data_IF_384229786191
#
_entry.id   IF_384229786191
#
_cell.length_a   1.000
_cell.length_b   1.000
_cell.length_c   1.000
_cell.angle_alpha   90.00
_cell.angle_beta   90.00
_cell.angle_gamma   90.00
#
_symmetry.space_group_name_H-M   'P 1'
#
loop_
_entity.id
_entity.type
_entity.pdbx_description
1 polymer ?
#
# COMPACT_ATOMS: atom_id res chain seq x y z
N UNK A 1 -2.78 15.58 -12.21
CA UNK A 1 -2.30 14.50 -10.54
C UNK A 1 -1.65 15.76 -9.70
N UNK A 2 -2.40 15.12 -8.43
CA UNK A 2 -1.70 15.99 -7.12
C UNK A 2 -0.17 15.66 -6.90
N UNK A 3 0.38 16.06 -6.48
CA UNK A 3 2.05 16.13 -6.28
C UNK A 3 2.26 16.51 -4.61
N UNK A 4 3.20 15.44 -3.97
CA UNK A 4 3.55 15.70 -2.68
C UNK A 4 4.53 15.66 -2.99
N UNK A 5 5.35 17.11 -2.26
CA UNK A 5 6.71 17.19 -2.50
C UNK A 5 7.56 17.39 -1.12
N UNK A 6 8.63 16.43 -1.64
CA UNK A 6 9.34 16.79 -0.61
C UNK A 6 10.63 17.50 -0.19
N UNK A 7 11.08 17.49 1.32
CA UNK A 7 11.91 18.48 1.94
C UNK A 7 13.47 17.81 1.17
N UNK A 8 14.51 19.29 0.63
CA UNK A 8 15.25 18.66 0.14
C UNK A 8 16.14 17.86 1.04
N UNK A 9 16.56 16.53 0.73
CA UNK A 9 17.59 15.75 1.31
C UNK A 9 16.68 14.77 1.49
N UNK A 10 15.32 14.71 1.62
CA UNK A 10 14.36 13.74 2.20
C UNK A 10 14.18 12.65 1.35
N UNK A 11 14.54 12.56 -0.05
CA UNK A 11 14.26 12.10 -0.81
C UNK A 11 15.32 10.81 -0.89
N UNK A 12 16.44 10.95 -0.20
CA UNK A 12 17.31 9.55 0.29
C UNK A 12 16.39 8.02 1.05
N UNK A 13 15.78 8.28 1.97
CA UNK A 13 15.20 7.19 2.37
C UNK A 13 14.63 6.58 1.44
N UNK A 14 13.55 7.12 -0.02
CA UNK A 14 12.69 7.39 -1.25
C UNK A 14 13.56 5.91 -2.11
N UNK A 15 14.94 6.66 -2.20
CA UNK A 15 15.70 6.17 -3.25
C UNK A 15 16.33 5.04 -2.92
N UNK A 16 16.11 4.67 -1.20
CA UNK A 16 16.49 3.26 -0.94
C UNK A 16 15.78 2.23 -0.53
N UNK A 17 14.08 3.01 -1.20
CA UNK A 17 12.67 1.89 -1.00
C UNK A 17 12.30 2.02 0.14
N UNK A 18 12.23 2.51 0.97
CA UNK A 18 11.61 3.07 2.09
C UNK A 18 10.36 3.11 1.75
N UNK A 19 9.24 2.82 2.02
CA UNK A 19 7.78 2.96 1.85
C UNK A 19 7.03 3.79 2.42
N UNK A 20 7.67 4.68 3.54
CA UNK A 20 7.04 5.12 4.30
C UNK A 20 7.36 7.12 4.03
N UNK A 21 6.48 7.81 3.62
CA UNK A 21 6.60 9.81 3.62
C UNK A 21 5.75 10.42 5.04
N UNK A 22 7.05 10.23 6.04
CA UNK A 22 6.62 10.92 7.27
C UNK A 22 6.33 12.35 7.30
N UNK A 23 5.11 12.68 7.82
CA UNK A 23 4.63 14.47 7.85
C UNK A 23 6.31 15.16 7.97
N UNK A 24 6.92 14.98 8.82
CA UNK A 24 8.59 16.31 8.30
C UNK A 24 8.91 16.23 7.35
N UNK A 25 8.49 15.29 6.19
CA UNK A 25 9.73 15.02 5.28
C UNK A 25 9.05 15.70 3.87
N UNK A 26 7.48 16.19 4.70
CA UNK A 26 7.26 17.03 3.52
C UNK A 26 7.23 18.62 3.34
N UNK A 27 7.57 19.30 2.30
CA UNK A 27 7.73 20.43 2.09
C UNK A 27 6.21 21.39 1.74
N UNK A 28 5.60 20.83 1.06
CA UNK A 28 4.70 21.10 -0.17
C UNK A 28 3.73 20.00 -0.54
N UNK A 29 2.41 20.77 -0.56
CA UNK A 29 1.51 19.52 -1.81
C UNK A 29 1.03 20.56 -2.87
N UNK A 30 0.42 20.10 -4.13
CA UNK A 30 0.16 20.59 -5.09
C UNK A 30 -0.93 19.62 -5.48
N UNK A 31 -2.03 20.60 -6.26
CA UNK A 31 -3.07 20.20 -6.68
C UNK A 31 -4.13 19.45 -5.17
N UNK A 32 -4.94 18.71 -5.41
CA UNK A 32 -5.94 17.60 -4.60
C UNK A 32 -5.94 16.59 -4.24
N UNK A 33 -6.30 15.97 -3.43
CA UNK A 33 -6.55 14.95 -3.30
C UNK A 33 -7.17 14.44 -1.71
N UNK A 34 -7.87 13.49 -1.88
CA UNK A 34 -8.42 13.36 -0.68
C UNK A 34 -8.04 11.96 -0.38
N UNK A 35 -8.19 11.72 1.05
CA UNK A 35 -7.58 10.39 2.00
C UNK A 35 -7.46 9.12 0.58
N UNK A 36 -6.23 8.18 0.70
CA UNK A 36 -5.99 7.44 0.04
C UNK A 36 -5.64 7.39 -1.41
N UNK A 37 -5.93 8.70 -2.51
CA UNK A 37 -5.55 9.10 -3.24
C UNK A 37 -4.46 8.81 -3.54
N UNK A 38 -4.30 8.49 -4.80
CA UNK A 38 -2.64 8.08 -5.63
C UNK A 38 -2.36 9.29 -5.96
N UNK A 39 -0.85 10.01 -5.09
CA UNK A 39 -0.32 11.35 -5.65
C UNK A 39 0.85 10.62 -6.38
N UNK A 40 1.79 11.86 -7.05
CA UNK A 40 3.48 11.68 -7.06
C UNK A 40 3.69 12.21 -6.38
N UNK A 41 5.02 11.43 -6.00
CA UNK A 41 5.83 11.68 -4.92
C UNK A 41 7.20 12.40 -5.59
N UNK A 42 7.45 13.80 -5.47
CA UNK A 42 8.55 14.83 -6.26
C UNK A 42 9.54 15.15 -5.22
N UNK A 43 10.55 15.20 -5.65
CA UNK A 43 11.66 15.72 -5.03
C UNK A 43 12.02 16.88 -5.10
N UNK A 44 12.12 17.94 -3.91
CA UNK A 44 12.11 18.87 -3.89
C UNK A 44 12.89 20.17 -3.51
N UNK A 45 14.15 19.53 -3.73
CA UNK A 45 15.56 19.83 -4.16
C UNK A 45 16.87 18.70 -4.87
N UNK A 46 17.48 19.61 -4.67
CA UNK A 46 19.03 18.47 -4.79
C UNK A 46 19.00 17.84 -6.08
N UNK A 47 19.74 16.81 -6.75
CA UNK A 47 20.50 16.10 -8.12
C UNK A 47 18.47 15.94 -9.15
N UNK A 48 18.00 15.57 -8.17
CA UNK A 48 16.52 14.72 -8.51
C UNK A 48 15.45 16.03 -8.33
N UNK A 49 15.66 16.91 -8.14
CA UNK A 49 14.66 18.33 -7.84
C UNK A 49 13.74 18.22 -9.23
N UNK A 50 12.53 18.34 -8.69
CA UNK A 50 10.86 18.47 -9.21
C UNK A 50 11.01 17.09 -10.34
N UNK A 51 11.65 15.66 -9.72
CA UNK A 51 11.34 14.87 -10.54
C UNK A 51 10.75 13.76 -9.55
N UNK A 52 9.47 13.24 -10.44
CA UNK A 52 8.72 12.06 -10.32
C UNK A 52 9.04 10.56 -9.22
N UNK A 53 9.53 10.52 -8.11
CA UNK A 53 10.38 9.41 -7.72
C UNK A 53 9.27 8.05 -7.14
N UNK A 54 8.18 8.47 -7.36
CA UNK A 54 6.89 7.25 -6.81
C UNK A 54 5.96 7.70 -6.54
N UNK A 55 4.66 6.82 -6.86
CA UNK A 55 3.61 6.71 -6.83
C UNK A 55 2.89 6.40 -5.14
N UNK A 56 2.70 7.08 -4.58
CA UNK A 56 2.25 6.95 -2.93
C UNK A 56 0.78 7.03 -2.68
N UNK A 57 -0.11 6.58 -1.65
CA UNK A 57 -1.41 6.61 -1.20
C UNK A 57 -1.44 8.06 -0.44
N UNK A 58 -1.96 8.89 -0.16
CA UNK A 58 -1.89 10.07 0.42
C UNK A 58 -2.95 9.60 1.76
N UNK A 59 -2.57 10.00 2.86
CA UNK A 59 -2.97 9.92 4.59
C UNK A 59 -2.75 11.29 4.92
N UNK A 60 -3.76 12.46 5.35
CA UNK A 60 -3.64 13.81 5.12
C UNK A 60 -3.67 13.73 6.65
N UNK A 61 -4.19 12.66 7.83
CA UNK A 61 -4.35 12.41 8.86
C UNK A 61 -3.52 11.93 9.60
N UNK A 62 -2.57 11.17 9.01
CA UNK A 62 -1.38 10.34 9.60
C UNK A 62 0.06 11.21 9.68
N UNK A 63 0.67 10.65 11.12
CA UNK A 63 1.89 11.14 10.82
C UNK A 63 2.58 10.41 9.35
N UNK A 64 2.33 9.01 8.81
CA UNK A 64 2.64 8.51 7.99
C UNK A 64 1.64 8.76 6.87
N UNK A 65 2.37 10.01 6.37
CA UNK A 65 1.79 11.03 5.70
C UNK A 65 1.28 10.22 3.83
N UNK A 66 2.11 9.40 3.45
CA UNK A 66 2.09 8.95 2.21
C UNK A 66 2.97 7.27 2.74
N UNK A 67 2.29 6.41 2.11
CA UNK A 67 2.51 4.83 1.71
C UNK A 67 2.77 4.57 0.33
N UNK A 68 3.94 4.64 0.09
CA UNK A 68 4.25 4.15 -1.61
C UNK A 68 3.88 2.72 -1.81
N UNK A 69 3.26 2.91 -3.14
CA UNK A 69 2.47 1.58 -4.12
C UNK A 69 3.99 0.90 -4.61
N UNK A 70 4.76 2.36 -5.38
CA UNK A 70 5.23 2.09 -6.52
C UNK A 70 6.67 3.04 -6.53
N UNK A 71 7.66 2.20 -6.44
CA UNK A 71 8.73 3.24 -6.97
C UNK A 71 8.89 3.88 -8.40
N UNK A 72 8.40 2.65 -9.22
CA UNK A 72 8.53 3.55 -10.64
C UNK A 72 7.55 4.25 -11.09
N UNK A 73 7.98 5.77 -11.30
CA UNK A 73 7.30 6.64 -11.31
C UNK A 73 6.53 6.65 -12.69
N UNK A 74 6.65 5.72 -13.78
CA UNK A 74 5.76 5.46 -15.14
C UNK A 74 4.79 4.52 -14.68
N UNK A 75 4.70 3.60 -13.22
CA UNK A 75 3.35 2.57 -13.37
C UNK A 75 2.12 3.43 -12.43
N UNK A 76 1.07 2.99 -13.31
CA UNK A 76 -0.39 3.08 -13.05
C UNK A 76 -1.08 2.95 -12.10
N UNK A 77 -1.37 3.02 -10.62
CA UNK A 77 -2.16 2.50 -9.40
C UNK A 77 -3.34 2.43 -9.81
N UNK A 78 -3.64 1.12 -10.37
CA UNK A 78 -5.42 1.16 -11.05
C UNK A 78 -5.71 -0.83 -10.31
N UNK A 79 -6.71 -0.78 -10.74
CA UNK A 79 -7.29 -2.39 -10.64
C UNK A 79 -6.34 -3.15 -11.06
N UNK A 80 -5.68 -3.23 -12.28
CA UNK A 80 -4.43 -4.25 -12.35
C UNK A 80 -3.65 -4.35 -11.83
N UNK A 81 -2.71 -3.12 -11.16
CA UNK A 81 -2.00 -2.87 -10.28
C UNK A 81 -1.52 -4.10 -9.35
N UNK A 82 -3.07 -3.70 -8.74
CA UNK A 82 -3.25 -4.69 -7.37
C UNK A 82 -3.82 -5.90 -7.61
N UNK A 83 -4.08 -6.71 -8.85
CA UNK A 83 -4.45 -7.65 -9.23
C UNK A 83 -3.33 -8.65 -9.31
N UNK A 84 -2.05 -8.12 -9.93
CA UNK A 84 -0.50 -7.60 -10.45
C UNK A 84 0.16 -8.79 -9.10
N UNK A 85 0.08 -7.85 -8.19
CA UNK A 85 0.83 -7.45 -6.67
C UNK A 85 0.33 -8.51 -6.14
N UNK A 86 -0.83 -8.50 -5.91
CA UNK A 86 -1.44 -9.59 -5.30
C UNK A 86 -0.79 -10.87 -5.47
N UNK A 87 -1.76 -11.32 -6.76
CA UNK A 87 -1.37 -12.68 -7.67
C UNK A 87 0.05 -12.89 -7.33
N UNK A 88 1.43 -11.88 -7.40
CA UNK A 88 2.71 -12.71 -7.15
C UNK A 88 3.23 -12.50 -5.53
N UNK A 89 2.44 -12.04 -4.83
CA UNK A 89 2.24 -12.10 -3.36
C UNK A 89 2.18 -13.90 -3.04
N UNK A 90 0.89 -13.79 -3.28
CA UNK A 90 -0.03 -15.19 -3.08
C UNK A 90 0.93 -16.46 -4.15
N UNK A 91 1.49 -16.15 -5.22
CA UNK A 91 2.68 -17.52 -6.09
C UNK A 91 3.59 -17.42 -4.58
N UNK A 92 4.23 -16.29 -4.41
CA UNK A 92 5.79 -16.37 -3.35
C UNK A 92 5.26 -17.45 -2.01
N UNK A 93 4.18 -17.19 -1.64
CA UNK A 93 3.65 -17.89 -0.66
C UNK A 93 3.39 -19.52 -0.35
N UNK A 94 2.69 -19.88 -2.04
CA UNK A 94 2.60 -20.92 -2.60
C UNK A 94 3.72 -21.67 -2.83
N UNK A 95 4.45 -20.98 -3.11
CA UNK A 95 6.07 -21.75 -3.75
C UNK A 95 6.95 -22.16 -2.58
N UNK A 96 6.21 -21.73 -1.21
CA UNK A 96 7.51 -22.36 0.19
C UNK A 96 6.49 -23.50 0.46
N UNK A 97 7.85 -24.53 0.55
CA UNK A 97 7.26 -26.16 0.98
C UNK A 97 6.73 -25.81 2.56
N UNK A 98 7.08 -25.37 3.24
CA UNK A 98 7.00 -24.99 4.72
C UNK A 98 5.46 -24.75 4.91
N UNK A 99 5.24 -24.09 3.93
CA UNK A 99 3.72 -23.61 4.24
C UNK A 99 2.55 -24.54 3.59
N UNK A 100 2.84 -25.52 2.55
CA UNK A 100 2.25 -26.81 2.20
C UNK A 100 1.34 -27.07 3.30
N UNK A 101 0.14 -27.23 3.15
CA UNK A 101 -0.74 -27.80 4.32
C UNK A 101 -0.70 -27.29 5.27
N UNK A 102 -0.74 -26.16 5.45
CA UNK A 102 -1.00 -25.28 7.00
C UNK A 102 -2.13 -24.73 6.43
N UNK A 103 -2.76 -24.79 7.69
CA UNK A 103 -4.37 -24.08 7.79
C UNK A 103 -4.57 -22.82 7.58
N UNK A 104 -3.37 -21.91 8.52
CA UNK A 104 -3.60 -20.48 8.65
C UNK A 104 -2.38 -20.09 8.10
N UNK A 105 -2.17 -19.75 7.00
CA UNK A 105 -1.19 -18.74 6.04
C UNK A 105 -1.38 -17.68 5.62
N UNK A 106 -0.37 -17.10 6.32
CA UNK A 106 -0.09 -15.43 5.95
C UNK A 106 0.03 -15.29 4.30
N UNK A 107 -0.85 -14.67 3.84
CA UNK A 107 -0.72 -14.66 2.18
C UNK A 107 -0.01 -12.85 1.93
N UNK A 108 -0.38 -12.10 2.70
CA UNK A 108 0.29 -10.88 2.51
C UNK A 108 0.46 -10.02 3.65
N UNK A 109 1.44 -9.38 3.88
CA UNK A 109 2.32 -9.24 5.19
C UNK A 109 2.97 -7.44 4.88
N UNK A 110 1.73 -7.03 4.23
CA UNK A 110 2.17 -5.07 3.99
C UNK A 110 3.48 -4.62 3.03
N UNK A 111 4.10 -4.35 3.93
CA UNK A 111 5.29 -3.38 3.55
C UNK A 111 6.26 -4.23 2.68
N UNK A 112 6.42 -5.46 3.25
CA UNK A 112 7.19 -6.69 3.00
C UNK A 112 6.91 -7.16 1.91
N UNK A 113 5.10 -7.50 1.05
CA UNK A 113 4.54 -7.54 0.18
C UNK A 113 5.01 -6.09 -1.09
N UNK A 114 5.17 -5.60 -0.56
CA UNK A 114 4.72 -4.04 -1.59
C UNK A 114 3.04 -3.50 -1.91
N UNK A 115 2.56 -3.81 -0.44
CA UNK A 115 0.80 -3.66 -0.42
C UNK A 115 0.93 -2.86 1.24
N UNK A 116 1.27 -1.87 1.16
CA UNK A 116 1.40 -0.63 2.43
C UNK A 116 0.15 -1.10 3.11
N UNK A 117 -0.24 -1.32 4.57
CA UNK A 117 -1.62 -1.38 5.30
C UNK A 117 -2.30 -2.50 5.03
N UNK A 118 -2.06 -3.43 3.94
CA UNK A 118 -2.52 -4.81 3.35
C UNK A 118 -2.20 -6.33 4.42
N UNK A 119 -3.02 -6.64 5.40
CA UNK A 119 -2.67 -7.85 5.80
C UNK A 119 -3.87 -9.11 5.28
N UNK A 120 -3.35 -10.10 4.89
CA UNK A 120 -4.50 -11.46 4.45
C UNK A 120 -3.83 -12.48 5.16
N UNK A 121 -4.75 -13.03 5.93
CA UNK A 121 -4.37 -14.82 6.08
C UNK A 121 -5.62 -15.61 6.26
N UNK A 122 -5.03 -16.09 4.82
CA UNK A 122 -5.81 -17.95 4.74
C UNK A 122 -5.92 -19.05 5.61
N UNK A 123 -7.42 -19.00 5.64
CA UNK A 123 -7.71 -20.06 6.86
C UNK A 123 -8.83 -20.80 5.62
N UNK A 124 -8.12 -22.36 5.09
CA UNK A 124 -8.70 -22.66 4.26
C UNK A 124 -9.39 -22.46 3.25
N UNK A 125 -10.65 -22.14 2.82
CA UNK A 125 -11.82 -21.36 2.33
C UNK A 125 -11.81 -20.01 2.24
N UNK A 126 -11.06 -19.71 3.49
CA UNK A 126 -11.71 -18.16 3.88
C UNK A 126 -10.24 -17.36 3.82
N UNK A 127 -10.07 -16.01 3.41
CA UNK A 127 -9.35 -15.53 3.30
C UNK A 127 -10.06 -14.55 4.66
N UNK A 128 -9.15 -13.54 5.75
CA UNK A 128 -9.07 -12.75 6.80
C UNK A 128 -8.17 -11.33 5.96
N UNK A 129 -8.68 -10.31 5.86
CA UNK A 129 -8.47 -9.35 5.35
C UNK A 129 -8.81 -8.01 6.13
N UNK A 130 -7.42 -7.79 6.52
CA UNK A 130 -7.32 -6.38 7.54
C UNK A 130 -6.92 -5.19 6.45
N UNK A 131 -6.89 -3.88 6.60
CA UNK A 131 -6.78 -2.80 6.05
C UNK A 131 -6.83 -1.68 7.08
N UNK A 132 -5.80 -1.24 7.17
CA UNK A 132 -5.10 -0.62 8.10
C UNK A 132 -4.21 0.88 7.71
N UNK A 133 -4.45 1.34 6.39
CA UNK A 133 -4.06 2.06 5.77
C UNK A 133 -5.20 3.13 5.13
N UNK A 134 -5.14 4.80 4.50
CA UNK A 134 -6.24 5.39 3.37
C UNK A 134 -5.76 4.64 2.34
N UNK A 135 -4.98 3.92 1.92
CA UNK A 135 -4.77 3.99 0.47
C UNK A 135 -5.18 2.24 -0.03
N UNK A 136 -5.24 1.85 1.63
CA UNK A 136 -5.43 0.22 1.56
C UNK A 136 -7.44 0.39 1.71
N UNK A 137 -7.81 1.29 2.12
CA UNK A 137 -9.33 1.28 2.01
C UNK A 137 -9.87 1.39 0.72
N UNK A 138 -9.20 2.67 0.83
CA UNK A 138 -9.87 3.35 -1.08
C UNK A 138 -9.54 2.04 -1.75
N UNK A 139 -8.84 1.35 -1.91
CA UNK A 139 -8.72 0.27 -3.26
C UNK A 139 -9.45 -1.23 -2.34
N UNK A 140 -10.15 -1.53 -1.25
CA UNK A 140 -10.71 -2.52 -1.00
C UNK A 140 -11.02 -3.42 -1.71
N UNK A 141 -11.86 -2.91 -2.57
CA UNK A 141 -12.97 -3.78 -3.70
C UNK A 141 -11.97 -4.39 -4.74
N UNK A 142 -10.74 -3.86 -5.13
CA UNK A 142 -9.83 -4.14 -5.90
C UNK A 142 -8.76 -5.35 -5.18
N UNK A 143 -8.30 -5.11 -3.78
CA UNK A 143 -7.95 -5.75 -2.65
C UNK A 143 -8.59 -6.96 -2.86
N UNK A 144 -9.84 -6.93 -2.43
CA UNK A 144 -10.47 -8.24 -2.12
C UNK A 144 -10.83 -9.16 -3.43
N UNK A 145 -11.26 -8.39 -4.67
CA UNK A 145 -10.88 -8.94 -5.92
C UNK A 145 -9.69 -10.10 -6.57
N UNK A 146 -8.89 -9.12 -6.25
CA UNK A 146 -7.24 -9.95 -6.40
C UNK A 146 -6.89 -11.12 -5.36
N UNK A 147 -7.53 -10.99 -4.25
CA UNK A 147 -7.37 -12.37 -3.10
C UNK A 147 -8.23 -13.08 -3.68
N UNK A 148 -9.34 -13.29 -4.49
CA UNK A 148 -10.21 -14.16 -4.49
C UNK A 148 -9.61 -14.44 -5.71
N UNK A 149 -9.70 -13.87 -6.90
CA UNK A 149 -9.08 -14.40 -8.32
C UNK A 149 -7.68 -15.20 -7.41
N UNK A 150 -6.93 -14.78 -6.48
CA UNK A 150 -5.06 -15.07 -7.18
C UNK A 150 -5.57 -16.81 -5.90
N UNK A 151 -6.61 -16.63 -4.77
CA UNK A 151 -6.32 -17.92 -4.04
C UNK A 151 -7.67 -18.72 -4.64
N UNK A 152 -8.45 -18.37 -5.22
CA UNK A 152 -9.52 -19.28 -5.51
C UNK A 152 -10.44 -19.56 -3.98
N UNK A 153 -10.52 -18.98 -3.19
CA UNK A 153 -11.32 -18.29 -1.92
C UNK A 153 -12.65 -18.29 -2.07
N UNK A 154 -13.12 -18.91 -1.20
CA UNK A 154 -14.92 -18.59 -1.74
C UNK A 154 -14.87 -17.46 -0.94
N UNK A 155 -14.68 -17.00 0.46
CA UNK A 155 -14.79 -16.13 1.00
C UNK A 155 -13.57 -14.68 1.85
N UNK A 156 -13.55 -13.84 1.42
CA UNK A 156 -13.13 -13.14 2.12
C UNK A 156 -13.88 -12.33 2.69
N UNK A 157 -13.71 -12.42 3.95
CA UNK A 157 -13.35 -11.51 5.49
C UNK A 157 -12.63 -10.58 5.95
N UNK A 158 -13.34 -9.00 5.81
CA UNK A 158 -12.93 -7.63 6.03
C UNK A 158 -13.21 -7.67 7.71
N UNK A 159 -11.90 -8.17 8.33
CA UNK A 159 -11.33 -7.85 9.86
C UNK A 159 -10.96 -6.26 10.07
N UNK A 160 -11.00 -4.98 9.93
CA UNK A 160 -9.96 -4.28 10.08
C UNK A 160 -9.97 -3.45 11.83
N UNK A 161 -8.70 -3.50 12.41
CA UNK A 161 -8.88 -3.02 13.51
C UNK A 161 -9.25 -2.04 13.75
N UNK A 162 -10.19 -1.02 14.44
CA UNK A 162 -10.72 -0.25 14.75
C UNK A 162 -9.55 1.06 15.12
N UNK A 163 -8.70 0.43 16.08
CA UNK A 163 -8.02 1.35 16.60
C UNK A 163 -6.90 1.78 15.87
N UNK A 164 -6.12 0.91 14.82
CA UNK A 164 -5.36 1.16 14.05
C UNK A 164 -6.13 1.96 12.89
N UNK A 165 -7.37 1.86 12.26
CA UNK A 165 -8.11 2.78 11.29
C UNK A 165 -8.14 4.02 11.46
N UNK A 166 -7.77 4.27 12.96
CA UNK A 166 -7.88 5.55 13.88
C UNK A 166 -7.16 6.41 13.96
N UNK A 167 -5.56 5.77 13.91
CA UNK A 167 -4.57 6.24 14.04
C UNK A 167 -4.62 7.04 12.31
N UNK A 168 -5.41 6.04 11.22
CA UNK A 168 -5.40 6.90 9.89
C UNK A 168 -6.17 7.66 9.76
N UNK A 169 -7.18 8.45 10.25
CA UNK A 169 -8.16 9.13 10.00
C UNK A 169 -9.30 8.12 9.57
N UNK A 170 -9.52 6.95 9.80
CA UNK A 170 -10.45 5.80 9.18
C UNK A 170 -11.16 5.81 9.92
N UNK A 171 -12.79 5.52 9.55
CA UNK A 171 -14.15 4.38 10.53
C UNK A 171 -13.36 3.58 10.63
N UNK A 172 -14.30 2.72 11.47
CA UNK A 172 -14.03 1.39 11.92
C UNK A 172 -14.27 0.58 11.23
#
# INVERSE_FOLDING_TARGET
SAQLILQAGKEKSLLRHHPWIFAGSVAGFEGRARPGDTVDVVAGGGRYAGQVLAKAAFSPASQIRARVWSFDPAETVDHAFFKRRIAAAVARRAALPELAGQDGVRMIHAESDGLPGVIADRYGDTVVLQLTSAGADKWRTAIADGLQKATGCARIYDRSDSEVRAREGLEP
#
